data_IF_614587273362
#
_entry.id   IF_614587273362
#
_cell.length_a   1.000
_cell.length_b   1.000
_cell.length_c   1.000
_cell.angle_alpha   90.00
_cell.angle_beta   90.00
_cell.angle_gamma   90.00
#
_symmetry.space_group_name_H-M   'P 1'
#
loop_
_entity.id
_entity.type
_entity.pdbx_description
1 polymer ?
#
# COMPACT_ATOMS: atom_id res chain seq x y z
N UNK A 1 6.72 -12.35 -5.80
CA UNK A 1 5.40 -12.66 -5.84
C UNK A 1 4.30 -12.66 -7.27
N UNK A 2 3.37 -13.37 -7.42
CA UNK A 2 2.95 -13.69 -8.33
C UNK A 2 1.86 -12.18 -8.76
N UNK A 3 2.28 -11.65 -9.85
CA UNK A 3 2.42 -10.17 -10.32
C UNK A 3 0.53 -9.61 -10.57
N UNK A 4 -0.47 -10.55 -10.45
CA UNK A 4 -1.72 -10.53 -10.43
C UNK A 4 -1.89 -10.41 -8.67
N UNK A 5 -1.40 -10.90 -7.90
CA UNK A 5 -1.79 -10.63 -6.48
C UNK A 5 -1.50 -9.57 -6.18
N UNK A 6 0.14 -9.25 -6.80
CA UNK A 6 0.46 -7.81 -6.23
C UNK A 6 -0.32 -6.59 -6.38
N UNK A 7 -0.71 -6.68 -7.96
CA UNK A 7 -1.68 -5.67 -8.20
C UNK A 7 -3.07 -5.65 -7.72
N UNK A 8 -3.40 -6.50 -7.33
CA UNK A 8 -4.48 -6.60 -6.24
C UNK A 8 -4.62 -5.83 -4.69
N UNK A 9 -3.50 -6.40 -4.12
CA UNK A 9 -3.43 -5.79 -2.75
C UNK A 9 -3.02 -3.82 -2.72
N UNK A 10 -1.93 -3.93 -4.34
CA UNK A 10 -1.68 -2.46 -3.98
C UNK A 10 -3.21 -1.29 -4.49
N UNK A 11 -4.37 -2.12 -5.20
CA UNK A 11 -5.21 -1.00 -5.50
C UNK A 11 -6.35 -1.31 -4.45
N UNK A 12 -6.10 -1.99 -3.17
CA UNK A 12 -7.06 -2.44 -2.11
C UNK A 12 -6.58 -1.84 -1.02
N UNK A 13 -4.95 -1.64 -0.94
CA UNK A 13 -4.74 -0.82 -0.39
C UNK A 13 -4.79 0.72 -0.78
N UNK A 14 -4.62 1.15 -2.20
CA UNK A 14 -5.12 2.37 -2.07
C UNK A 14 -6.37 2.76 -2.07
N UNK A 15 -6.97 2.37 -2.14
CA UNK A 15 -8.69 2.39 -1.91
C UNK A 15 -8.65 2.62 -0.36
N UNK A 16 -8.32 1.88 0.24
CA UNK A 16 -8.43 1.90 1.68
C UNK A 16 -7.88 3.67 2.35
N UNK A 17 -6.39 4.00 2.13
CA UNK A 17 -6.19 5.12 2.18
C UNK A 17 -6.69 6.61 1.29
N UNK A 18 -7.56 6.06 -0.14
CA UNK A 18 -8.30 6.99 -0.40
C UNK A 18 -9.39 7.66 0.44
N UNK A 19 -10.50 6.09 0.95
CA UNK A 19 -11.87 6.46 2.32
C UNK A 19 -10.92 6.95 3.03
N UNK A 20 -10.16 6.72 3.83
CA UNK A 20 -9.98 6.77 4.79
C UNK A 20 -9.40 8.66 4.78
N UNK A 21 -9.04 8.98 3.95
CA UNK A 21 -8.15 10.20 3.64
C UNK A 21 -9.76 11.34 2.97
N UNK A 22 -10.99 10.73 2.60
CA UNK A 22 -12.11 11.19 2.56
C UNK A 22 -13.25 10.77 4.18
N UNK A 23 -12.47 10.18 4.85
CA UNK A 23 -13.59 10.18 5.73
C UNK A 23 -13.18 10.78 6.86
N UNK A 24 -11.91 11.32 7.23
CA UNK A 24 -10.75 12.36 7.81
C UNK A 24 -11.48 13.72 8.10
N UNK A 25 -12.16 14.41 7.16
CA UNK A 25 -12.58 15.64 7.36
C UNK A 25 -13.58 15.61 7.87
N UNK A 26 -14.81 14.68 7.76
CA UNK A 26 -16.02 14.36 8.42
C UNK A 26 -15.82 14.09 9.94
N UNK A 27 -14.90 13.24 10.17
CA UNK A 27 -14.91 12.67 11.28
C UNK A 27 -14.47 13.92 13.13
N UNK A 28 -14.71 13.82 14.27
CA UNK A 28 -14.44 14.99 15.47
C UNK A 28 -13.29 14.00 15.44
N UNK A 29 -12.27 14.95 15.53
CA UNK A 29 -10.85 14.85 15.79
C UNK A 29 -10.34 14.11 17.35
N UNK A 30 -11.45 14.12 18.77
CA UNK A 30 -11.80 13.13 19.56
C UNK A 30 -12.04 11.81 19.61
N UNK A 31 -13.13 11.91 18.66
CA UNK A 31 -13.37 10.41 18.26
C UNK A 31 -12.50 9.58 18.17
N UNK A 32 -13.08 7.97 19.07
CA UNK A 32 -12.02 7.07 18.78
C UNK A 32 -12.44 6.22 17.34
N UNK A 33 -12.92 7.01 16.60
CA UNK A 33 -13.30 6.33 15.58
C UNK A 33 -11.91 7.25 14.51
N UNK A 34 -11.70 8.49 14.64
CA UNK A 34 -10.41 9.75 14.20
C UNK A 34 -9.26 8.64 14.27
N UNK A 35 -8.94 8.37 15.85
CA UNK A 35 -7.44 7.31 15.80
C UNK A 35 -7.73 6.09 15.29
N UNK A 36 -8.72 5.15 15.11
CA UNK A 36 -8.81 3.89 14.01
C UNK A 36 -8.35 4.03 12.53
N UNK A 37 -9.16 5.32 11.76
CA UNK A 37 -8.66 5.91 10.60
C UNK A 37 -7.75 6.52 10.24
N UNK A 38 -7.03 7.12 10.91
CA UNK A 38 -5.32 7.13 10.43
C UNK A 38 -4.76 5.81 11.57
N UNK A 39 -4.84 5.14 12.21
CA UNK A 39 -4.06 3.56 11.90
C UNK A 39 -4.52 3.02 10.80
N UNK A 40 -5.78 2.77 10.34
CA UNK A 40 -5.68 2.62 9.20
C UNK A 40 -5.10 2.81 7.94
N UNK A 41 -5.01 4.03 7.89
CA UNK A 41 -4.47 4.91 6.59
C UNK A 41 -2.17 4.34 6.86
N UNK A 42 -2.11 4.21 8.48
CA UNK A 42 -0.79 4.35 8.48
C UNK A 42 -0.31 2.85 8.28
N UNK A 43 -1.10 1.98 8.71
CA UNK A 43 -0.86 0.45 8.49
C UNK A 43 -1.18 -0.18 6.69
N UNK A 44 -2.35 0.96 6.26
CA UNK A 44 -1.99 0.66 4.26
C UNK A 44 -1.02 1.30 3.70
N UNK A 45 -0.59 2.04 4.33
CA UNK A 45 0.86 2.58 3.51
C UNK A 45 2.30 1.95 4.04
N UNK A 46 2.28 1.68 5.32
CA UNK A 46 3.27 0.59 5.27
C UNK A 46 3.56 -0.65 4.67
N UNK A 47 1.96 -1.17 4.39
CA UNK A 47 2.07 -2.54 3.80
C UNK A 47 2.17 -2.08 2.02
N UNK A 48 1.69 -1.10 2.07
CA UNK A 48 1.88 -0.43 0.03
C UNK A 48 3.37 -0.42 0.21
N UNK A 49 4.53 0.36 1.12
CA UNK A 49 5.53 0.56 0.62
C UNK A 49 6.39 -0.84 0.71
N UNK A 50 6.03 -1.28 1.99
CA UNK A 50 6.41 -3.14 1.55
C UNK A 50 6.28 -3.50 0.45
N UNK A 51 5.15 -3.30 -0.01
CA UNK A 51 4.78 -4.24 -1.40
C UNK A 51 5.62 -3.36 -2.78
N UNK A 52 5.39 -2.10 -2.55
CA UNK A 52 6.31 -1.36 -3.52
C UNK A 52 8.18 -1.82 -3.56
N UNK A 53 8.65 -2.19 -2.24
CA UNK A 53 9.72 -2.47 -2.33
C UNK A 53 10.16 -3.63 -2.68
N UNK A 54 9.18 -4.93 -2.55
CA UNK A 54 9.47 -5.79 -2.85
C UNK A 54 9.11 -6.15 -4.66
N UNK A 55 8.10 -5.59 -5.41
CA UNK A 55 8.07 -5.29 -6.27
C UNK A 55 9.48 -4.74 -7.64
N UNK A 56 9.91 -3.70 -6.62
CA UNK A 56 11.04 -3.10 -6.82
C UNK A 56 12.59 -4.16 -6.98
N UNK A 57 12.44 -5.21 -5.74
CA UNK A 57 13.44 -5.84 -5.68
C UNK A 57 13.29 -7.38 -6.76
N UNK A 58 12.22 -7.43 -7.18
CA UNK A 58 11.88 -8.13 -8.39
C UNK A 58 11.91 -7.98 -9.35
N UNK A 59 11.99 -6.68 -9.71
CA UNK A 59 12.32 -6.14 -11.03
C UNK A 59 13.76 -5.97 -11.20
N UNK A 60 14.42 -5.56 -10.33
CA UNK A 60 15.98 -5.88 -10.41
C UNK A 60 16.60 -6.77 -10.43
N UNK A 61 16.21 -8.04 -10.21
CA UNK A 61 16.23 -9.23 -9.68
C UNK A 61 16.53 -9.87 -11.29
N UNK A 62 15.68 -9.62 -12.14
CA UNK A 62 14.99 -10.57 -13.34
C UNK A 62 16.05 -9.40 -14.10
N UNK A 63 16.56 -8.42 -14.32
CA UNK A 63 17.72 -7.24 -15.62
C UNK A 63 18.64 -8.12 -15.41
N UNK A 64 19.36 -8.78 -14.75
CA UNK A 64 20.80 -9.19 -14.57
C UNK A 64 20.66 -10.88 -15.32
N UNK A 65 19.51 -11.25 -15.62
CA UNK A 65 19.82 -12.54 -16.16
C UNK A 65 19.57 -12.42 -17.75
N UNK A 66 18.92 -11.14 -18.12
CA UNK A 66 19.18 -11.10 -19.48
C UNK A 66 20.11 -10.71 -20.09
N UNK A 67 21.01 -9.87 -19.34
CA UNK A 67 22.39 -9.39 -19.81
C UNK A 67 23.26 -10.63 -19.80
N UNK A 68 22.82 -11.63 -19.45
CA UNK A 68 24.66 -12.61 -19.88
C UNK A 68 23.80 -13.92 -20.70
N UNK A 69 22.87 -13.52 -21.66
CA UNK A 69 22.24 -14.52 -22.49
C UNK A 69 22.99 -13.68 -24.27
#
# INVERSE_FOLDING_TARGET
MDPRIGKIVFTMCIFIILLGCLALPFLDPFSAEFVADVLSITIAGISLSVLVWQIRKDSSARKSVHMRK
#
